data_IF_722746978858
#
_entry.id   IF_722746978858
#
_cell.length_a   1.000
_cell.length_b   1.000
_cell.length_c   1.000
_cell.angle_alpha   90.00
_cell.angle_beta   90.00
_cell.angle_gamma   90.00
#
_symmetry.space_group_name_H-M   'P 1'
#
loop_
_entity.id
_entity.type
_entity.pdbx_description
1 polymer ?
#
# COMPACT_ATOMS: atom_id res chain seq x y z
N UNK A 1 17.52 9.90 -14.41
CA UNK A 1 17.05 8.84 -13.82
C UNK A 1 17.05 8.07 -12.37
N UNK A 2 18.17 8.07 -12.05
CA UNK A 2 17.68 7.82 -10.28
C UNK A 2 16.80 8.84 -9.50
N UNK A 3 16.68 9.78 -9.76
CA UNK A 3 16.23 10.76 -8.74
C UNK A 3 15.06 10.55 -9.86
N UNK A 4 14.64 11.05 -10.75
CA UNK A 4 13.55 11.04 -11.19
C UNK A 4 12.46 9.31 -11.49
N UNK A 5 13.30 8.47 -11.79
CA UNK A 5 12.21 7.06 -11.85
C UNK A 5 12.52 6.31 -10.96
N UNK A 6 13.54 6.03 -10.29
CA UNK A 6 13.99 4.97 -9.10
C UNK A 6 13.73 5.57 -8.03
N UNK A 7 14.00 6.45 -7.00
CA UNK A 7 13.66 6.62 -5.55
C UNK A 7 12.26 7.45 -5.61
N UNK A 8 12.08 8.13 -6.63
CA UNK A 8 10.48 8.49 -6.41
C UNK A 8 9.95 7.66 -6.60
N UNK A 9 9.26 6.59 -7.54
CA UNK A 9 8.77 6.14 -8.01
C UNK A 9 8.92 4.79 -7.20
N UNK A 10 10.36 4.19 -6.22
CA UNK A 10 10.06 2.54 -5.42
C UNK A 10 9.99 3.57 -4.45
N UNK A 11 10.26 4.39 -3.45
CA UNK A 11 10.14 4.69 -2.42
C UNK A 11 8.95 5.67 -2.14
N UNK A 12 8.31 6.57 -3.19
CA UNK A 12 6.75 7.39 -2.20
C UNK A 12 5.86 6.94 -3.40
N UNK A 13 6.03 5.57 -4.11
CA UNK A 13 5.02 5.22 -5.31
C UNK A 13 4.61 6.49 -6.25
N UNK A 14 5.36 7.41 -6.32
CA UNK A 14 5.00 9.04 -7.45
C UNK A 14 5.42 9.01 -8.38
N UNK A 15 4.77 9.25 -9.92
CA UNK A 15 5.21 10.06 -10.97
C UNK A 15 6.00 11.40 -10.75
N UNK A 16 7.54 10.98 -10.53
CA UNK A 16 7.99 12.70 -10.64
C UNK A 16 7.92 13.68 -11.29
N UNK A 17 7.14 13.41 -12.66
CA UNK A 17 6.34 14.85 -13.26
C UNK A 17 5.36 15.34 -13.25
N UNK A 18 4.66 14.36 -12.31
CA UNK A 18 3.05 14.80 -11.84
C UNK A 18 3.22 15.33 -10.31
N UNK A 19 4.52 15.08 -9.58
CA UNK A 19 4.46 15.07 -7.84
C UNK A 19 4.29 16.31 -7.34
N UNK A 20 4.37 16.91 -6.28
CA UNK A 20 4.22 18.18 -6.10
C UNK A 20 5.62 17.73 -5.13
N UNK A 21 6.84 18.82 -6.18
CA UNK A 21 8.06 19.09 -5.78
C UNK A 21 8.03 19.62 -4.45
N UNK A 22 7.20 20.55 -3.86
CA UNK A 22 7.62 20.56 -2.09
C UNK A 22 6.97 19.11 -1.24
N UNK A 23 5.79 18.28 -1.34
CA UNK A 23 6.26 17.16 -1.03
C UNK A 23 7.06 16.07 -0.70
N UNK A 24 7.44 16.16 -2.33
CA UNK A 24 8.62 14.92 -2.23
C UNK A 24 9.76 15.26 -1.54
N UNK A 25 9.85 16.85 -2.04
CA UNK A 25 11.11 17.87 -1.02
C UNK A 25 10.90 17.38 0.71
N UNK A 26 9.77 17.63 1.28
CA UNK A 26 9.77 17.38 2.37
C UNK A 26 9.69 15.78 3.00
N UNK A 27 9.07 15.15 2.45
CA UNK A 27 9.37 13.85 2.55
C UNK A 27 10.83 13.48 2.36
N UNK A 28 11.67 13.70 1.44
CA UNK A 28 13.26 13.51 1.44
C UNK A 28 13.85 14.40 2.78
N UNK A 29 13.35 15.28 3.10
CA UNK A 29 14.44 15.76 4.22
C UNK A 29 13.70 15.42 5.57
N UNK A 30 12.78 14.98 5.52
CA UNK A 30 12.05 13.92 6.80
C UNK A 30 13.24 12.92 6.85
N UNK A 31 13.36 11.84 5.62
CA UNK A 31 14.06 10.97 5.70
C UNK A 31 15.77 11.07 6.43
N UNK A 32 15.97 12.55 5.35
CA UNK A 32 17.30 12.44 5.90
C UNK A 32 17.64 12.91 7.64
N UNK A 33 16.78 13.70 8.22
CA UNK A 33 16.86 13.83 8.84
C UNK A 33 16.53 12.12 9.95
N UNK A 34 15.88 11.42 9.94
CA UNK A 34 16.24 10.48 10.21
C UNK A 34 16.76 9.61 9.92
N UNK A 35 17.74 9.57 9.33
CA UNK A 35 19.05 8.78 9.06
C UNK A 35 20.10 9.10 9.58
N UNK A 36 20.61 10.55 10.12
CA UNK A 36 21.38 11.13 10.94
C UNK A 36 21.20 11.28 12.69
N UNK A 37 19.83 11.02 13.00
CA UNK A 37 19.41 10.64 14.56
C UNK A 37 19.64 9.88 15.21
N UNK A 38 20.42 10.14 16.21
CA UNK A 38 21.05 8.72 17.16
C UNK A 38 20.16 8.29 17.88
N UNK A 39 19.86 6.91 17.24
CA UNK A 39 18.68 6.21 17.81
C UNK A 39 18.13 4.52 17.05
N UNK A 40 16.98 4.47 17.42
CA UNK A 40 16.28 3.22 16.85
C UNK A 40 16.16 3.47 15.19
N UNK A 41 16.51 2.34 14.23
CA UNK A 41 16.96 2.28 13.07
C UNK A 41 15.50 3.29 12.60
N UNK A 42 15.92 3.99 11.28
CA UNK A 42 14.70 4.52 10.50
C UNK A 42 13.61 3.73 10.25
N UNK A 43 13.45 2.75 9.38
CA UNK A 43 12.51 1.83 9.13
C UNK A 43 12.45 1.03 10.57
N UNK A 44 10.89 1.10 10.92
CA UNK A 44 9.74 0.12 11.58
C UNK A 44 8.87 -0.50 11.15
N UNK A 45 9.36 -1.88 11.19
CA UNK A 45 8.45 -2.70 10.85
C UNK A 45 7.67 -3.60 11.60
N UNK A 46 6.05 -3.83 11.52
CA UNK A 46 5.39 -5.16 12.17
C UNK A 46 6.03 -6.31 12.56
N UNK A 47 5.89 -6.23 13.44
CA UNK A 47 6.50 -7.76 14.18
C UNK A 47 5.38 -8.90 14.25
N UNK A 48 5.02 -8.67 12.96
CA UNK A 48 3.74 -9.74 12.75
C UNK A 48 2.47 -9.40 11.88
N UNK A 49 1.86 -10.39 11.26
CA UNK A 49 0.65 -9.81 9.93
C UNK A 49 -0.09 -8.77 10.48
N UNK A 50 -0.35 -7.51 9.58
CA UNK A 50 -0.69 -6.11 10.06
C UNK A 50 -2.35 -6.51 10.92
N UNK A 51 -2.80 -7.66 10.80
CA UNK A 51 -4.25 -7.71 10.68
C UNK A 51 -3.93 -7.93 12.87
N UNK A 52 -3.10 -8.72 12.76
CA UNK A 52 -2.83 -9.32 14.54
C UNK A 52 -2.31 -8.37 15.24
N UNK A 53 -1.69 -7.97 15.11
CA UNK A 53 -0.48 -7.40 15.47
C UNK A 53 -0.98 -5.65 15.58
N UNK A 54 -1.51 -4.92 14.26
CA UNK A 54 -2.33 -3.52 14.35
C UNK A 54 -3.55 -3.58 14.37
N UNK A 55 -4.36 -3.96 13.24
CA UNK A 55 -5.54 -3.68 13.34
C UNK A 55 -6.49 -4.23 14.19
N UNK A 56 -6.45 -5.09 14.61
CA UNK A 56 -7.56 -6.22 15.84
C UNK A 56 -6.68 -5.78 17.31
N UNK A 57 -5.63 -5.17 17.55
CA UNK A 57 -5.74 -4.50 18.92
C UNK A 57 -6.39 -3.10 18.68
N UNK A 58 -5.82 -2.19 17.72
CA UNK A 58 -6.91 -1.03 17.57
C UNK A 58 -8.35 -1.01 17.35
N UNK A 59 -8.66 -2.23 16.59
CA UNK A 59 -10.38 -1.96 16.67
C UNK A 59 -10.63 -2.50 18.20
N UNK A 60 -10.42 -3.81 18.41
CA UNK A 60 -10.41 -3.84 20.05
C UNK A 60 -10.06 -2.37 21.36
N UNK A 61 -9.14 -1.54 21.28
CA UNK A 61 -9.36 -0.47 21.73
C UNK A 61 -10.08 0.31 21.37
N UNK A 62 -10.41 1.11 20.35
CA UNK A 62 -11.99 1.74 20.02
C UNK A 62 -13.02 1.17 20.32
N UNK A 63 -13.52 0.07 20.24
CA UNK A 63 -14.98 -0.34 21.22
C UNK A 63 -14.70 -0.35 22.27
N UNK A 64 -13.59 -0.70 23.09
CA UNK A 64 -13.40 -0.26 24.63
C UNK A 64 -13.80 1.06 24.94
N UNK A 65 -13.60 1.85 23.89
CA UNK A 65 -13.81 3.41 24.10
C UNK A 65 -14.89 3.61 23.58
N UNK A 66 -16.25 2.87 23.58
CA UNK A 66 -17.85 3.31 22.69
C UNK A 66 -17.78 3.51 21.31
N UNK A 67 -16.52 3.05 20.09
CA UNK A 67 -16.91 3.67 19.42
C UNK A 67 -17.53 2.50 18.60
N UNK A 68 -18.74 2.43 17.57
CA UNK A 68 -19.13 1.75 16.87
C UNK A 68 -19.02 1.19 15.73
N UNK A 69 -18.07 0.45 15.26
CA UNK A 69 -17.39 0.08 14.29
C UNK A 69 -18.80 -0.77 13.00
N UNK A 70 -18.89 -0.76 12.17
CA UNK A 70 -19.78 -1.29 11.25
C UNK A 70 -19.08 -1.66 10.13
N UNK A 71 -18.89 -2.78 9.83
CA UNK A 71 -17.91 -3.40 8.66
C UNK A 71 -19.51 -3.91 7.45
N UNK A 72 -19.01 -4.06 6.25
CA UNK A 72 -20.27 -4.41 4.71
C UNK A 72 -20.96 -3.16 4.80
N UNK A 73 -20.94 -2.10 5.72
CA UNK A 73 -21.51 -0.61 5.57
C UNK A 73 -20.80 0.40 4.40
N UNK A 74 -21.45 0.14 2.95
CA UNK A 74 -21.01 1.49 2.24
C UNK A 74 -21.27 2.55 2.26
N UNK A 75 -20.64 3.45 1.97
CA UNK A 75 -21.65 5.24 2.11
C UNK A 75 -22.41 5.42 0.83
N UNK A 76 -23.37 5.75 0.22
CA UNK A 76 -23.77 5.59 -0.66
C UNK A 76 -24.17 7.59 -1.10
N UNK A 77 -24.21 8.14 0.02
CA UNK A 77 -24.49 9.30 -0.60
C UNK A 77 -24.20 10.59 0.77
N UNK A 78 -23.84 11.66 0.86
CA UNK A 78 -23.89 12.48 2.05
C UNK A 78 -24.69 13.57 1.42
N UNK A 79 -25.80 13.87 2.92
CA UNK A 79 -27.02 14.75 2.67
C UNK A 79 -26.21 15.73 2.96
N UNK A 80 -26.38 17.24 2.18
CA UNK A 80 -26.03 19.03 2.90
C UNK A 80 -27.14 19.36 2.23
N UNK A 81 -27.75 20.49 3.28
CA UNK A 81 -28.20 21.62 2.97
C UNK A 81 -27.77 23.01 4.07
N UNK A 82 -28.28 23.93 4.02
CA UNK A 82 -28.01 25.24 4.42
C UNK A 82 -26.82 25.54 5.01
N UNK A 83 -25.71 24.81 3.88
CA UNK A 83 -24.58 25.25 4.39
C UNK A 83 -23.60 23.90 5.20
N UNK A 84 -24.50 23.07 5.69
CA UNK A 84 -24.17 21.95 6.59
C UNK A 84 -24.66 20.53 5.92
N UNK A 85 -23.50 19.31 6.23
CA UNK A 85 -23.45 17.83 6.47
C UNK A 85 -24.55 17.64 7.24
N UNK A 86 -25.98 16.82 6.92
CA UNK A 86 -26.63 16.70 7.81
C UNK A 86 -26.54 15.39 8.20
N UNK A 87 -26.56 13.79 7.26
CA UNK A 87 -26.73 12.79 7.34
C UNK A 87 -25.59 11.82 5.97
N UNK A 88 -25.06 10.97 6.33
CA UNK A 88 -24.90 10.11 5.16
C UNK A 88 -26.00 8.92 4.86
N UNK A 89 -26.06 8.56 3.56
CA UNK A 89 -27.20 7.26 3.23
C UNK A 89 -26.39 6.33 3.06
N UNK A 90 -26.10 5.35 4.05
CA UNK A 90 -25.62 4.00 4.31
C UNK A 90 -26.15 2.79 3.47
N UNK A 91 -25.74 1.94 2.62
CA UNK A 91 -26.55 0.73 2.40
C UNK A 91 -25.62 -0.89 3.38
N UNK A 92 -26.71 -1.90 4.20
CA UNK A 92 -25.79 -2.58 4.47
C UNK A 92 -26.46 -3.62 4.45
N UNK A 93 -26.02 -4.82 4.20
CA UNK A 93 -26.98 -6.43 3.79
C UNK A 93 -28.61 -5.99 2.57
N UNK A 94 -28.14 -4.85 2.00
CA UNK A 94 -29.28 -4.68 0.79
C UNK A 94 -30.33 -3.51 1.73
N UNK A 95 -30.17 -3.27 2.84
CA UNK A 95 -31.45 -2.26 3.07
C UNK A 95 -29.88 -0.74 3.29
N UNK A 96 -30.66 0.59 2.69
CA UNK A 96 -30.38 1.49 2.64
C UNK A 96 -31.04 2.12 4.25
N UNK A 97 -30.28 3.08 4.86
CA UNK A 97 -31.03 3.93 5.78
C UNK A 97 -29.76 5.82 6.19
N UNK A 98 -29.93 6.46 7.08
CA UNK A 98 -29.45 7.63 7.52
C UNK A 98 -28.76 7.28 8.71
N UNK A 99 -27.13 7.75 8.50
CA UNK A 99 -26.44 8.17 10.22
C UNK A 99 -26.65 9.38 10.00
N UNK A 100 -26.74 9.93 11.01
CA UNK A 100 -26.39 11.73 11.22
C UNK A 100 -25.40 11.66 12.25
N UNK A 101 -24.91 12.94 12.46
CA UNK A 101 -23.65 13.30 13.43
C UNK A 101 -23.35 14.52 13.73
N UNK A 102 -22.66 15.26 14.26
CA UNK A 102 -22.70 15.96 14.66
C UNK A 102 -21.84 16.72 13.64
N UNK A 103 -20.55 16.15 13.60
CA UNK A 103 -19.01 15.74 12.67
C UNK A 103 -19.20 14.35 11.53
N UNK A 104 -18.74 14.81 10.40
CA UNK A 104 -18.53 13.86 9.37
C UNK A 104 -17.36 13.86 8.99
N UNK A 105 -16.54 12.71 8.98
CA UNK A 105 -15.11 12.37 8.40
C UNK A 105 -14.73 11.86 7.61
N UNK A 106 -14.59 11.62 6.12
CA UNK A 106 -14.49 11.19 5.59
C UNK A 106 -13.18 10.77 5.11
N UNK A 107 -12.73 9.70 5.71
CA UNK A 107 -11.55 8.97 5.43
C UNK A 107 -11.35 8.00 4.36
N UNK A 108 -11.95 8.31 2.90
CA UNK A 108 -11.84 7.10 2.08
C UNK A 108 -11.00 7.69 1.27
N UNK A 109 -10.26 6.61 -0.12
CA UNK A 109 -9.60 7.00 -1.05
C UNK A 109 -10.37 7.86 -2.26
N UNK A 110 -9.73 9.25 -2.61
CA UNK A 110 -9.63 10.14 -3.64
C UNK A 110 -11.47 9.40 -4.79
N UNK A 111 -10.76 8.63 -5.40
CA UNK A 111 -11.91 8.08 -6.08
C UNK A 111 -13.46 7.35 -5.71
N UNK A 112 -13.46 7.04 -4.55
CA UNK A 112 -14.39 6.81 -3.62
C UNK A 112 -15.43 8.27 -3.45
N UNK A 113 -14.57 9.27 -2.92
CA UNK A 113 -14.79 10.30 -2.39
C UNK A 113 -15.23 11.29 -4.04
N UNK A 114 -15.00 11.30 -4.64
CA UNK A 114 -14.73 11.81 -6.10
C UNK A 114 -16.65 11.36 -6.60
N UNK A 115 -17.01 10.33 -6.49
CA UNK A 115 -18.05 10.00 -6.47
C UNK A 115 -19.52 10.05 -5.52
N UNK A 116 -19.09 10.50 -4.65
CA UNK A 116 -20.06 11.13 -3.37
C UNK A 116 -20.11 12.93 -3.05
N UNK A 117 -19.37 13.44 -4.12
CA UNK A 117 -19.08 14.93 -4.73
C UNK A 117 -19.93 15.37 -5.29
N UNK A 118 -21.29 15.81 -5.38
CA UNK A 118 -22.48 16.21 -5.53
C UNK A 118 -21.85 18.03 -6.12
N UNK A 119 -23.41 18.43 -7.00
CA UNK A 119 -23.07 19.36 -7.37
C UNK A 119 -23.54 20.76 -5.82
N UNK A 120 -23.88 20.11 -5.26
CA UNK A 120 -24.45 20.68 -4.09
C UNK A 120 -23.49 20.90 -3.00
N UNK A 121 -22.32 19.75 -2.67
CA UNK A 121 -21.07 19.67 -2.07
C UNK A 121 -19.90 20.53 -2.78
N UNK A 122 -20.23 20.60 -3.81
CA UNK A 122 -19.07 21.66 -4.98
C UNK A 122 -19.82 22.88 -4.09
N UNK A 123 -20.90 23.05 -4.22
CA UNK A 123 -21.08 24.96 -3.94
C UNK A 123 -20.97 25.20 -2.68
N UNK A 124 -20.91 24.49 -1.44
CA UNK A 124 -20.34 24.72 0.03
C UNK A 124 -19.04 24.31 -0.28
N UNK A 125 -17.96 23.70 -0.69
CA UNK A 125 -16.30 23.59 -0.58
C UNK A 125 -15.77 23.30 -2.86
N UNK A 126 -15.93 24.29 -3.26
CA UNK A 126 -15.25 24.36 -4.73
C UNK A 126 -14.29 23.56 -4.75
N UNK A 127 -13.28 23.36 -3.49
CA UNK A 127 -12.43 22.43 -3.91
C UNK A 127 -12.23 21.04 -4.35
N UNK A 128 -13.71 20.68 -3.51
CA UNK A 128 -14.15 18.96 -3.42
C UNK A 128 -13.98 18.66 -4.82
N UNK A 129 -14.65 19.62 -6.24
CA UNK A 129 -14.74 19.16 -7.52
C UNK A 129 -13.46 19.29 -7.84
N UNK A 130 -12.05 19.18 -7.83
CA UNK A 130 -11.09 19.05 -8.07
C UNK A 130 -10.89 17.22 -7.66
N UNK A 131 -11.36 16.92 -6.79
CA UNK A 131 -11.69 15.18 -6.66
C UNK A 131 -11.69 14.46 -7.85
N UNK A 132 -12.85 15.31 -8.60
CA UNK A 132 -13.11 14.14 -10.35
C UNK A 132 -12.28 14.39 -10.94
N UNK A 133 -11.32 15.41 -11.04
CA UNK A 133 -10.11 15.36 -11.73
C UNK A 133 -8.97 14.29 -11.29
N UNK A 134 -8.62 14.66 -10.24
CA UNK A 134 -7.47 13.66 -9.42
C UNK A 134 -7.65 12.09 -9.55
N UNK A 135 -9.52 11.74 -9.62
CA UNK A 135 -10.01 10.31 -9.46
C UNK A 135 -9.40 10.12 -10.90
N UNK A 136 -9.34 10.36 -11.78
CA UNK A 136 -9.33 10.06 -13.39
C UNK A 136 -7.69 9.61 -13.41
N UNK A 137 -7.10 11.14 -13.34
CA UNK A 137 -5.25 10.84 -13.44
C UNK A 137 -4.45 11.03 -12.41
N UNK A 138 -4.40 11.42 -11.55
CA UNK A 138 -4.13 11.50 -9.82
C UNK A 138 -3.91 10.15 -9.41
N UNK A 139 -4.43 9.05 -9.81
CA UNK A 139 -4.37 7.70 -8.65
C UNK A 139 -3.97 6.94 -9.91
N UNK A 140 -3.02 5.75 -9.36
CA UNK A 140 -2.61 4.36 -9.81
C UNK A 140 -2.41 3.83 -9.09
N UNK A 141 -2.37 1.95 -9.80
CA UNK A 141 -2.71 1.06 -9.06
C UNK A 141 -1.45 1.22 -8.41
N UNK A 142 -1.24 0.49 -7.32
CA UNK A 142 -0.22 -0.03 -6.33
C UNK A 142 -0.60 -1.66 -5.64
N UNK A 143 0.06 -2.70 -5.89
CA UNK A 143 -0.49 -4.00 -5.26
C UNK A 143 1.24 -4.12 -4.98
N UNK A 144 0.81 -5.13 -3.64
CA UNK A 144 1.92 -6.17 -3.10
C UNK A 144 1.67 -7.57 -3.23
N UNK A 145 2.57 -8.39 -3.44
CA UNK A 145 2.23 -10.23 -3.59
C UNK A 145 3.73 -10.54 -2.13
N UNK A 146 2.92 -11.18 -1.90
CA UNK A 146 3.58 -12.35 -0.78
C UNK A 146 3.99 -13.67 -1.38
N UNK A 147 5.52 -13.69 -1.75
CA UNK A 147 6.54 -14.72 -1.73
C UNK A 147 6.35 -15.42 -0.68
N UNK A 148 6.18 -17.10 -0.74
CA UNK A 148 6.39 -17.88 0.33
C UNK A 148 7.36 -18.81 -0.14
N UNK A 149 8.80 -18.95 1.17
CA UNK A 149 9.78 -19.48 0.60
C UNK A 149 9.72 -21.32 1.69
N UNK A 150 10.37 -21.70 0.87
CA UNK A 150 11.02 -22.91 1.42
C UNK A 150 12.21 -22.77 2.83
N UNK A 151 12.77 -21.86 1.89
CA UNK A 151 13.94 -21.46 2.77
C UNK A 151 13.69 -20.39 2.89
N UNK A 152 14.56 -19.67 3.95
CA UNK A 152 14.18 -18.44 4.29
C UNK A 152 15.52 -17.27 3.83
N UNK A 153 15.52 -16.56 3.18
CA UNK A 153 16.40 -15.36 2.31
C UNK A 153 16.23 -14.47 3.38
N UNK A 154 17.01 -14.17 4.13
CA UNK A 154 17.27 -12.24 4.36
C UNK A 154 18.21 -11.57 3.66
N UNK A 155 17.50 -10.65 3.06
CA UNK A 155 17.74 -9.66 1.72
C UNK A 155 18.74 -8.66 2.52
N UNK A 156 17.90 -8.03 3.67
CA UNK A 156 18.30 -7.00 4.30
C UNK A 156 17.69 -6.73 5.37
N UNK A 157 18.73 -6.11 6.52
CA UNK A 157 17.58 -5.75 7.73
C UNK A 157 16.64 -4.29 7.49
N UNK A 158 15.66 -4.33 6.83
CA UNK A 158 15.23 -3.41 6.33
C UNK A 158 14.10 -3.49 5.65
N UNK A 159 13.99 -2.40 4.54
CA UNK A 159 13.02 -2.25 3.30
C UNK A 159 14.04 -2.23 2.05
N UNK A 160 13.96 -3.17 1.41
CA UNK A 160 15.12 -2.97 0.15
C UNK A 160 14.06 -2.53 -1.03
N UNK A 161 15.14 -1.25 -1.75
CA UNK A 161 14.65 -0.74 -2.73
C UNK A 161 15.36 -1.06 -4.00
N UNK A 162 14.64 -1.48 -5.49
CA UNK A 162 14.84 -2.00 -6.40
C UNK A 162 15.21 -1.09 -7.34
N UNK A 163 16.17 -0.16 -7.39
CA UNK A 163 16.39 1.23 -8.44
C UNK A 163 15.97 0.65 -9.84
N UNK A 164 16.44 -0.42 -10.27
CA UNK A 164 16.67 -0.51 -11.91
C UNK A 164 15.43 -1.51 -12.38
N UNK A 165 14.79 -1.85 -11.14
CA UNK A 165 13.44 -3.18 -11.32
C UNK A 165 12.24 -2.23 -12.63
N UNK A 166 11.49 -2.93 -13.88
CA UNK A 166 11.24 -2.59 -14.32
C UNK A 166 9.66 -1.64 -13.70
N UNK A 167 9.16 -2.90 -12.82
CA UNK A 167 8.13 -2.37 -12.26
C UNK A 167 7.95 -1.78 -10.88
N UNK A 168 9.16 -1.57 -10.56
CA UNK A 168 10.13 -0.49 -9.81
C UNK A 168 9.63 -0.88 -8.00
N UNK A 169 9.67 -2.38 -7.94
CA UNK A 169 9.78 -3.41 -6.82
C UNK A 169 10.48 -2.76 -5.22
N UNK A 170 9.79 -2.85 -4.53
CA UNK A 170 10.22 -2.36 -2.98
C UNK A 170 10.16 -3.94 -2.49
N UNK A 171 10.92 -4.85 -1.81
CA UNK A 171 10.50 -5.77 -0.65
C UNK A 171 11.17 -5.98 0.67
N UNK A 172 10.56 -7.15 1.47
CA UNK A 172 11.01 -7.03 2.91
C UNK A 172 10.55 -8.44 3.19
N UNK A 173 11.97 -9.30 4.31
CA UNK A 173 12.01 -10.66 3.97
C UNK A 173 11.51 -10.34 5.72
N UNK A 174 10.42 -10.87 6.02
CA UNK A 174 9.40 -10.77 6.83
C UNK A 174 10.23 -11.42 8.21
N UNK A 175 10.69 -12.27 7.99
CA UNK A 175 10.95 -13.84 9.17
C UNK A 175 12.04 -12.97 9.79
N UNK A 176 13.03 -12.47 9.97
CA UNK A 176 13.52 -11.11 10.95
C UNK A 176 13.06 -10.41 11.34
N UNK A 177 11.86 -9.98 10.84
CA UNK A 177 11.08 -8.92 12.10
C UNK A 177 9.54 -9.80 12.57
N UNK A 178 9.72 -10.96 12.21
CA UNK A 178 8.84 -12.17 13.40
C UNK A 178 9.00 -13.03 13.83
N UNK A 179 9.91 -12.26 14.86
CA UNK A 179 10.07 -13.00 16.12
C UNK A 179 9.50 -14.77 16.57
N UNK A 180 8.52 -14.28 16.91
CA UNK A 180 6.99 -14.91 17.17
C UNK A 180 6.53 -15.45 16.62
N UNK A 181 6.47 -15.43 15.18
CA UNK A 181 5.45 -16.10 14.41
C UNK A 181 6.40 -17.53 13.82
N UNK A 182 5.47 -18.68 14.69
CA UNK A 182 5.56 -19.69 13.86
C UNK A 182 5.85 -20.15 12.14
N UNK A 183 6.56 -19.68 10.97
CA UNK A 183 6.03 -20.25 9.37
C UNK A 183 5.90 -21.89 9.31
N UNK A 184 5.99 -22.48 10.04
CA UNK A 184 5.60 -23.85 9.66
C UNK A 184 3.98 -24.51 10.15
N UNK A 185 3.31 -22.66 10.59
CA UNK A 185 1.92 -22.85 10.75
C UNK A 185 1.46 -22.70 9.21
N UNK A 186 2.36 -22.27 8.07
CA UNK A 186 2.03 -21.97 7.15
C UNK A 186 1.44 -22.69 6.13
N UNK A 187 0.52 -22.60 4.98
CA UNK A 187 0.27 -23.66 4.05
C UNK A 187 0.43 -25.20 4.70
N UNK A 188 1.48 -26.10 4.18
CA UNK A 188 1.83 -27.37 4.24
C UNK A 188 3.10 -27.45 5.31
N UNK A 189 3.49 -26.38 6.01
CA UNK A 189 4.38 -26.70 6.97
C UNK A 189 5.96 -26.49 6.52
N UNK A 190 5.97 -26.46 4.96
CA UNK A 190 7.23 -26.15 4.52
C UNK A 190 7.86 -24.98 4.67
N UNK A 191 6.90 -23.42 4.88
CA UNK A 191 7.67 -22.66 4.72
C UNK A 191 8.27 -22.19 6.19
N UNK A 192 9.75 -21.61 5.37
CA UNK A 192 10.40 -20.92 6.45
C UNK A 192 10.80 -19.28 6.57
N UNK A 193 10.29 -18.80 5.11
CA UNK A 193 10.57 -17.44 4.79
C UNK A 193 9.22 -16.94 3.85
N UNK A 194 9.21 -15.68 4.27
CA UNK A 194 8.01 -14.77 3.62
C UNK A 194 9.18 -13.42 3.03
N UNK A 195 8.66 -13.41 1.49
CA UNK A 195 9.52 -12.20 1.19
C UNK A 195 8.00 -11.12 0.49
N UNK A 196 7.53 -10.22 1.20
CA UNK A 196 6.43 -9.24 0.96
C UNK A 196 6.92 -8.48 -0.08
N UNK A 197 6.28 -8.43 -1.40
CA UNK A 197 7.08 -7.18 -2.85
C UNK A 197 5.83 -6.34 -2.81
N UNK A 198 6.38 -4.78 -2.82
CA UNK A 198 5.37 -4.03 -3.39
C UNK A 198 5.90 -3.57 -5.15
N UNK A 199 4.79 -3.43 -5.80
CA UNK A 199 4.63 -3.31 -7.26
C UNK A 199 4.23 -1.61 -7.50
N UNK A 200 4.89 -0.89 -7.27
CA UNK A 200 5.04 0.36 -7.77
C UNK A 200 4.30 0.58 -9.00
N UNK A 201 4.93 0.34 -9.74
CA UNK A 201 4.52 0.40 -11.19
C UNK A 201 4.07 -0.66 -12.40
N UNK A 202 2.77 0.01 -12.91
CA UNK A 202 1.73 -0.54 -13.22
C UNK A 202 1.61 -0.78 -14.87
N UNK A 203 2.19 -0.04 -14.72
CA UNK A 203 2.01 0.67 -16.88
C UNK A 203 3.41 0.44 -17.17
N UNK A 204 4.17 0.27 -16.66
CA UNK A 204 5.62 -0.06 -17.76
C UNK A 204 5.66 -1.51 -18.16
N UNK A 205 6.34 -1.95 -19.18
CA UNK A 205 6.95 -2.79 -19.39
C UNK A 205 7.43 -3.90 -18.67
N UNK A 206 7.29 -4.98 -18.03
CA UNK A 206 8.37 -5.73 -17.22
C UNK A 206 8.99 -6.62 -18.47
N UNK A 207 9.64 -7.33 -17.75
CA UNK A 207 11.01 -8.00 -18.52
C UNK A 207 10.07 -9.39 -19.87
N UNK A 208 9.06 -9.46 -19.32
CA UNK A 208 8.05 -9.97 -20.32
C UNK A 208 7.60 -9.80 -21.19
N UNK A 209 8.01 -8.45 -21.24
CA UNK A 209 7.28 -7.67 -22.19
C UNK A 209 5.58 -6.88 -22.14
N UNK A 210 5.20 -7.48 -20.77
CA UNK A 210 3.75 -6.92 -20.50
C UNK A 210 4.14 -5.89 -19.54
N UNK A 211 2.77 -5.09 -19.27
CA UNK A 211 2.83 -4.30 -18.27
C UNK A 211 1.81 -5.36 -17.38
N UNK A 212 2.10 -5.16 -15.88
CA UNK A 212 1.75 -5.86 -14.67
C UNK A 212 0.11 -5.67 -14.91
N UNK A 213 -0.35 -4.80 -15.73
CA UNK A 213 -2.12 -4.83 -15.96
C UNK A 213 -2.47 -5.67 -16.96
N UNK A 214 -1.29 -6.31 -17.41
CA UNK A 214 -1.91 -7.34 -18.63
C UNK A 214 -1.96 -8.68 -18.28
N UNK A 215 -1.31 -8.62 -17.59
CA UNK A 215 -0.77 -9.98 -17.05
C UNK A 215 -2.00 -10.72 -15.86
N UNK A 216 -1.84 -11.89 -15.95
CA UNK A 216 -2.55 -12.85 -14.89
C UNK A 216 -1.60 -12.53 -13.85
N UNK A 217 -2.50 -13.60 -12.38
CA UNK A 217 -1.64 -13.61 -11.05
C UNK A 217 -0.41 -14.06 -11.46
N UNK A 218 -0.32 -15.39 -12.18
CA UNK A 218 1.32 -16.17 -11.84
C UNK A 218 1.65 -15.66 -13.01
N UNK A 219 1.44 -15.06 -13.79
CA UNK A 219 2.47 -13.91 -15.11
C UNK A 219 2.99 -13.16 -13.94
N UNK A 220 2.70 -12.02 -13.09
CA UNK A 220 2.63 -11.80 -12.41
C UNK A 220 3.98 -11.85 -10.80
N UNK A 221 3.48 -13.07 -10.48
CA UNK A 221 4.37 -13.82 -9.51
C UNK A 221 5.97 -14.51 -10.52
N UNK A 222 5.79 -14.59 -11.66
CA UNK A 222 7.28 -15.63 -12.46
C UNK A 222 7.61 -14.16 -12.67
N UNK A 223 6.67 -12.65 -12.79
CA UNK A 223 7.93 -11.68 -13.38
C UNK A 223 8.65 -10.72 -12.35
N UNK A 224 7.45 -10.62 -11.38
CA UNK A 224 8.56 -10.31 -9.98
C UNK A 224 9.44 -11.02 -9.37
N UNK A 225 9.47 -12.74 -9.18
CA UNK A 225 10.19 -13.57 -9.43
C UNK A 225 11.75 -13.18 -9.92
N UNK A 226 11.77 -12.92 -11.41
CA UNK A 226 12.46 -12.99 -12.03
C UNK A 226 13.04 -11.37 -11.78
N UNK A 227 12.27 -10.57 -11.58
CA UNK A 227 13.05 -8.93 -11.54
C UNK A 227 14.28 -8.66 -10.12
N UNK A 228 13.56 -9.85 -9.14
CA UNK A 228 13.81 -10.21 -7.74
C UNK A 228 15.50 -10.62 -7.89
N UNK A 229 15.56 -12.02 -8.76
CA UNK A 229 16.51 -12.45 -9.14
C UNK A 229 17.65 -11.65 -9.91
N UNK A 230 17.56 -11.23 -10.80
CA UNK A 230 18.25 -10.16 -11.40
C UNK A 230 18.55 -9.23 -10.90
N UNK A 231 18.14 -8.86 -9.56
CA UNK A 231 18.62 -7.96 -8.70
C UNK A 231 19.29 -8.13 -7.58
N UNK A 232 18.95 -9.40 -6.79
CA UNK A 232 19.64 -10.31 -5.89
C UNK A 232 20.54 -11.11 -6.21
N UNK A 233 20.46 -12.53 -7.15
CA UNK A 233 21.67 -13.26 -7.79
C UNK A 233 22.82 -12.39 -8.66
N UNK A 234 23.21 -11.79 -7.91
CA UNK A 234 24.59 -10.62 -8.86
C UNK A 234 26.10 -11.50 -8.27
N UNK A 235 27.27 -11.02 -8.91
CA UNK A 235 28.51 -11.64 -8.17
C UNK A 235 28.99 -12.79 -7.97
N UNK A 236 28.28 -13.75 -8.83
CA UNK A 236 28.41 -15.52 -8.41
C UNK A 236 27.64 -16.03 -6.97
N UNK A 237 26.61 -15.35 -6.53
CA UNK A 237 25.77 -15.56 -5.39
C UNK A 237 24.80 -15.78 -6.28
N UNK A 238 23.58 -16.72 -5.69
CA UNK A 238 22.17 -16.87 -6.43
C UNK A 238 21.83 -17.13 -4.73
N UNK A 239 21.45 -15.68 -4.30
CA UNK A 239 20.71 -15.67 -2.99
C UNK A 239 19.03 -16.13 -3.23
N UNK A 240 18.38 -15.94 -4.31
CA UNK A 240 17.05 -16.76 -4.81
C UNK A 240 17.14 -17.86 -5.95
N UNK A 241 16.95 -18.76 -5.33
CA UNK A 241 16.54 -19.78 -6.50
C UNK A 241 14.98 -20.36 -6.82
N UNK A 242 14.66 -20.93 -7.72
CA UNK A 242 13.17 -21.32 -8.07
C UNK A 242 13.26 -22.50 -7.39
N UNK A 243 13.84 -23.54 -6.48
CA UNK A 243 13.38 -24.36 -5.86
C UNK A 243 12.40 -23.77 -4.21
N UNK A 244 13.04 -22.51 -3.81
CA UNK A 244 12.71 -21.84 -2.61
C UNK A 244 11.28 -21.46 -2.99
N UNK A 245 10.60 -21.05 -4.15
CA UNK A 245 9.40 -20.42 -4.50
C UNK A 245 8.65 -22.05 -3.89
N UNK A 246 7.74 -21.76 -3.07
CA UNK A 246 6.18 -22.73 -2.70
C UNK A 246 5.29 -22.36 -3.94
#
# INVERSE_FOLDING_TARGET
KFFGHGITRSLVAAKAHLASTKTIGDIFIQLLFDLVEPGPSSDRLLNGPTNDVWIDPWLKYLTQKGVAYHLEAKVKAIQCGNGLIHSATIEKGGKTFEVRGDYFIAAIPIERMAQLVTPQIEKLDPGLGKLHGLSVGGVSWMNGIQLYLTEDVPITHGHTIYVDSPWALTSISQRQFWPDINFTEYADGRIQGIISVDISEWDEKGLNGKTAKQCTREEVMAEVWEQLKQSLNINGKEALKDEYLD
#
